data_IF_208869214626
#
_entry.id   IF_208869214626
#
_cell.length_a   1.000
_cell.length_b   1.000
_cell.length_c   1.000
_cell.angle_alpha   90.00
_cell.angle_beta   90.00
_cell.angle_gamma   90.00
#
_symmetry.space_group_name_H-M   'P 1'
#
loop_
_entity.id
_entity.type
_entity.pdbx_description
1 polymer ?
#
# COMPACT_ATOMS: atom_id res chain seq x y z
N UNK A 1 0.52 10.44 28.58
CA UNK A 1 0.71 10.06 26.82
C UNK A 1 1.87 9.64 27.32
N UNK A 2 2.57 8.73 26.94
CA UNK A 2 4.04 7.73 26.62
C UNK A 2 4.15 7.90 25.44
N UNK A 3 5.84 7.80 25.14
CA UNK A 3 6.43 7.89 23.57
C UNK A 3 5.76 6.55 23.07
N UNK A 4 5.49 5.39 23.44
CA UNK A 4 5.01 4.33 22.81
C UNK A 4 3.71 4.51 22.15
N UNK A 5 2.54 5.27 22.82
CA UNK A 5 1.39 5.84 22.38
C UNK A 5 1.03 6.53 21.00
N UNK A 6 2.39 6.54 20.18
CA UNK A 6 2.70 7.02 19.08
C UNK A 6 3.02 6.37 18.14
N UNK A 7 2.87 5.98 16.96
CA UNK A 7 3.10 5.35 15.68
C UNK A 7 3.28 7.23 14.70
N UNK A 8 4.72 7.29 14.11
CA UNK A 8 4.66 7.99 12.85
C UNK A 8 4.70 7.30 11.42
N UNK A 9 3.99 7.41 11.00
CA UNK A 9 4.23 6.77 9.32
C UNK A 9 4.07 7.10 8.01
N UNK A 10 4.54 7.08 7.14
CA UNK A 10 4.71 7.22 6.11
C UNK A 10 4.32 6.44 4.89
N UNK A 11 3.95 7.68 4.16
CA UNK A 11 2.86 6.34 3.04
C UNK A 11 3.56 5.83 1.88
N UNK A 12 4.62 6.65 1.48
CA UNK A 12 6.02 6.62 0.84
C UNK A 12 6.95 5.54 1.16
N UNK A 13 8.02 4.79 0.75
CA UNK A 13 8.76 4.21 0.90
C UNK A 13 10.10 4.49 0.09
N UNK A 14 10.47 6.02 0.59
CA UNK A 14 11.70 6.49 -0.18
C UNK A 14 12.89 6.93 0.29
N UNK A 15 14.54 7.08 0.31
CA UNK A 15 15.07 7.70 0.98
C UNK A 15 14.86 8.90 1.69
N UNK A 16 14.13 10.02 1.14
CA UNK A 16 13.87 11.32 1.92
C UNK A 16 13.05 11.14 2.84
N UNK A 17 11.92 10.08 3.28
CA UNK A 17 11.38 9.83 3.63
C UNK A 17 11.90 9.01 5.34
N UNK A 18 12.93 8.03 4.80
CA UNK A 18 14.19 7.56 5.75
C UNK A 18 15.09 8.89 6.60
N UNK A 19 15.27 9.88 5.65
CA UNK A 19 16.46 10.97 6.50
C UNK A 19 15.34 11.73 7.12
N UNK A 20 13.94 12.17 6.73
CA UNK A 20 12.99 12.16 7.65
C UNK A 20 12.66 12.26 8.58
N UNK A 21 13.20 11.13 8.79
CA UNK A 21 12.60 10.14 10.17
C UNK A 21 13.67 10.26 11.40
N UNK A 22 15.03 9.89 10.55
CA UNK A 22 16.16 10.46 11.17
C UNK A 22 16.55 11.79 11.57
N UNK A 23 16.06 13.08 11.34
CA UNK A 23 15.57 14.27 11.47
C UNK A 23 14.86 14.25 12.61
N UNK A 24 13.38 13.66 13.08
CA UNK A 24 12.29 13.99 13.53
C UNK A 24 13.11 13.14 14.71
N UNK A 25 13.68 11.63 14.93
CA UNK A 25 14.48 11.30 16.19
C UNK A 25 15.19 12.44 16.59
N UNK A 26 16.44 13.25 16.31
CA UNK A 26 16.81 14.21 16.90
C UNK A 26 15.88 15.59 17.23
N UNK A 27 15.05 15.71 16.25
CA UNK A 27 13.97 17.01 17.36
C UNK A 27 13.47 16.27 18.32
N UNK A 28 12.50 15.40 18.07
CA UNK A 28 11.52 15.12 19.20
C UNK A 28 12.32 14.09 20.36
N UNK A 29 13.88 13.99 20.20
CA UNK A 29 14.69 14.21 21.64
C UNK A 29 15.01 15.36 22.04
N UNK A 30 15.55 16.23 21.52
CA UNK A 30 15.73 17.18 21.79
C UNK A 30 14.79 18.34 22.49
N UNK A 31 13.32 18.22 21.91
CA UNK A 31 12.09 18.96 22.41
C UNK A 31 11.04 18.23 23.73
N UNK A 32 11.49 16.95 23.16
CA UNK A 32 10.17 16.17 24.00
C UNK A 32 11.32 15.39 24.96
N UNK A 33 12.46 14.88 24.84
CA UNK A 33 13.59 13.87 25.74
C UNK A 33 13.45 12.65 25.06
N UNK A 34 11.96 12.88 24.75
CA UNK A 34 11.91 10.73 24.23
C UNK A 34 13.08 9.93 22.99
N UNK A 35 12.74 8.70 23.29
CA UNK A 35 13.30 8.12 22.35
C UNK A 35 12.72 7.90 21.18
N UNK A 36 13.33 8.04 19.49
CA UNK A 36 12.56 7.34 18.71
C UNK A 36 13.11 6.10 18.35
N UNK A 37 12.19 5.08 17.99
CA UNK A 37 12.33 4.02 17.18
C UNK A 37 12.29 3.87 15.85
N UNK A 38 13.12 4.22 15.02
CA UNK A 38 13.51 4.02 13.08
C UNK A 38 13.13 2.53 12.79
N UNK A 39 11.66 2.60 12.72
CA UNK A 39 11.05 0.65 12.41
C UNK A 39 11.59 0.38 11.20
N UNK A 40 12.34 1.17 10.46
CA UNK A 40 13.32 0.96 9.13
C UNK A 40 14.41 -0.05 9.07
N UNK A 41 14.69 0.28 10.38
CA UNK A 41 16.46 -0.23 10.59
C UNK A 41 15.76 -1.85 11.98
N UNK A 42 14.83 -1.70 12.58
CA UNK A 42 14.09 -2.60 13.75
C UNK A 42 13.32 -3.79 13.90
N UNK A 43 12.17 -2.98 12.31
CA UNK A 43 11.23 -3.98 12.19
C UNK A 43 10.13 -4.65 13.33
N UNK A 44 10.53 -3.89 14.52
CA UNK A 44 9.41 -3.97 15.75
C UNK A 44 9.64 -3.07 16.52
N UNK A 45 8.31 -2.99 17.09
CA UNK A 45 7.96 -2.12 18.20
C UNK A 45 9.15 -2.35 19.56
N UNK A 46 9.69 -0.80 20.02
CA UNK A 46 10.33 -1.25 21.08
C UNK A 46 10.17 -0.17 22.24
N UNK A 47 9.40 -0.92 23.37
CA UNK A 47 9.26 -0.17 24.60
C UNK A 47 9.33 1.00 25.04
N UNK A 48 8.79 2.21 25.33
CA UNK A 48 9.30 3.97 25.67
C UNK A 48 9.84 4.02 24.42
N UNK A 49 9.42 4.05 23.44
CA UNK A 49 10.12 4.46 22.30
C UNK A 49 8.41 4.68 21.46
N UNK A 50 8.76 6.44 20.89
CA UNK A 50 7.93 6.76 19.79
C UNK A 50 8.21 5.64 18.65
N UNK A 51 7.93 5.42 17.63
CA UNK A 51 7.34 4.90 16.47
C UNK A 51 7.58 4.92 15.38
N UNK A 52 8.70 5.18 14.24
CA UNK A 52 8.61 6.47 12.97
C UNK A 52 8.79 5.04 12.25
N UNK A 53 7.99 4.57 11.16
CA UNK A 53 8.33 3.50 9.71
C UNK A 53 7.36 4.07 8.55
N UNK A 54 7.51 3.74 7.50
CA UNK A 54 6.64 2.94 6.72
C UNK A 54 5.48 2.30 6.74
N UNK A 55 4.72 2.51 5.53
CA UNK A 55 3.22 1.42 6.01
C UNK A 55 3.54 0.18 5.76
N UNK A 56 4.92 -0.43 5.19
CA UNK A 56 5.15 -1.55 4.88
C UNK A 56 5.50 -2.39 6.44
N UNK A 57 6.48 -1.75 7.42
CA UNK A 57 6.38 -2.00 8.88
C UNK A 57 6.02 -1.84 9.57
N UNK A 58 4.34 -1.69 9.23
CA UNK A 58 3.50 -1.12 10.33
C UNK A 58 2.47 -2.41 10.20
N UNK A 59 2.75 -3.39 9.74
CA UNK A 59 1.52 -4.74 9.26
C UNK A 59 1.46 -5.38 11.26
N UNK A 60 0.56 -5.84 12.16
CA UNK A 60 0.30 -6.22 12.73
C UNK A 60 0.86 -4.93 14.26
N UNK A 61 1.17 -3.93 13.62
CA UNK A 61 1.49 -3.27 15.32
C UNK A 61 -0.42 -2.14 15.06
N UNK A 62 -0.19 -1.74 16.52
CA UNK A 62 -1.44 -0.52 17.03
C UNK A 62 -0.57 0.31 18.15
N UNK A 63 -1.34 1.55 17.52
CA UNK A 63 -1.24 2.22 18.62
C UNK A 63 -2.30 3.12 19.02
N UNK A 64 -2.37 3.75 20.07
CA UNK A 64 -2.95 4.97 20.39
C UNK A 64 -3.17 5.79 19.60
N UNK A 65 -2.11 6.44 19.21
CA UNK A 65 -2.49 7.75 18.46
C UNK A 65 -1.26 7.23 17.06
N UNK A 66 -1.81 7.58 16.39
CA UNK A 66 -1.33 7.33 14.42
C UNK A 66 -1.16 8.87 13.75
N UNK A 67 0.16 9.07 13.54
CA UNK A 67 0.22 10.28 12.42
C UNK A 67 0.68 9.55 11.16
N UNK A 68 -0.23 9.17 10.14
CA UNK A 68 0.05 9.61 8.93
C UNK A 68 0.58 10.83 8.03
N UNK A 69 2.00 10.19 7.30
CA UNK A 69 2.55 11.09 6.48
C UNK A 69 2.81 11.29 5.21
N UNK A 70 2.52 12.20 4.07
CA UNK A 70 2.68 11.96 3.09
C UNK A 70 3.58 13.20 2.30
N UNK A 71 4.47 12.82 1.51
CA UNK A 71 4.84 14.77 0.88
C UNK A 71 4.73 14.57 -0.48
N UNK A 72 4.76 13.09 -1.14
CA UNK A 72 4.39 13.35 -2.89
C UNK A 72 2.67 13.90 -3.49
N UNK A 73 2.01 13.62 -4.24
CA UNK A 73 1.20 14.09 -4.93
C UNK A 73 0.14 12.39 -4.60
N UNK A 74 -1.01 12.51 -4.12
CA UNK A 74 -1.77 11.23 -4.16
C UNK A 74 -2.27 11.04 -5.50
N UNK A 75 -2.35 9.80 -5.93
CA UNK A 75 -2.22 9.35 -7.00
C UNK A 75 -3.93 8.38 -6.57
N UNK A 76 -5.23 8.61 -6.87
CA UNK A 76 -6.65 7.79 -6.50
C UNK A 76 -6.54 6.79 -7.56
N UNK A 77 -5.81 5.47 -6.80
CA UNK A 77 -5.55 4.16 -7.05
C UNK A 77 -6.00 3.26 -5.88
N UNK A 78 -6.34 2.10 -6.17
CA UNK A 78 -6.80 1.02 -5.13
C UNK A 78 -5.75 0.36 -4.13
N UNK A 79 -4.20 1.00 -4.65
CA UNK A 79 -3.01 0.58 -3.35
C UNK A 79 -2.56 1.94 -2.64
N UNK A 80 -3.43 2.92 -3.22
CA UNK A 80 -3.03 4.56 -2.20
C UNK A 80 -4.14 4.36 -1.32
N UNK A 81 -5.13 4.07 -1.76
CA UNK A 81 -6.81 3.89 -1.01
C UNK A 81 -6.33 2.52 0.24
N UNK A 82 -5.99 1.72 -0.10
CA UNK A 82 -5.51 0.36 0.76
C UNK A 82 -4.18 0.80 1.89
N UNK A 83 -3.28 1.42 1.31
CA UNK A 83 -2.31 1.65 1.63
C UNK A 83 -2.63 2.72 3.04
N UNK A 84 -3.35 3.59 2.63
CA UNK A 84 -3.99 4.81 3.38
C UNK A 84 -5.17 4.10 4.36
N UNK A 85 -6.21 3.16 3.74
CA UNK A 85 -6.70 2.16 5.11
C UNK A 85 -5.47 1.54 6.17
N UNK A 86 -4.87 0.95 5.66
CA UNK A 86 -4.09 0.31 6.52
C UNK A 86 -2.84 0.82 7.37
N UNK A 87 -2.66 2.22 7.10
CA UNK A 87 -2.30 2.94 8.08
C UNK A 87 -3.16 4.00 9.28
N UNK A 88 -4.06 4.12 8.81
CA UNK A 88 -5.22 4.81 9.79
C UNK A 88 -6.06 3.99 10.66
N UNK A 89 -5.85 2.53 10.15
CA UNK A 89 -6.49 1.86 10.91
C UNK A 89 -5.60 1.54 12.11
N UNK A 90 -4.56 1.62 12.03
CA UNK A 90 -3.41 1.46 13.12
C UNK A 90 -3.18 1.99 14.65
N UNK A 91 -4.67 3.08 14.50
CA UNK A 91 -4.82 3.58 15.47
C UNK A 91 -6.56 2.99 16.23
N UNK A 92 -6.02 3.15 17.45
CA UNK A 92 -7.61 2.19 17.97
C UNK A 92 -8.39 4.00 18.41
N UNK A 93 -7.39 5.06 19.31
CA UNK A 93 -7.91 6.30 19.71
C UNK A 93 -8.40 7.37 18.11
N UNK A 94 -7.25 7.91 17.42
CA UNK A 94 -6.96 8.75 16.77
C UNK A 94 -6.08 8.52 15.75
N UNK A 95 -6.35 8.89 14.97
CA UNK A 95 -5.32 9.03 13.31
C UNK A 95 -5.55 10.24 13.05
N UNK A 96 -4.53 11.14 12.18
CA UNK A 96 -4.23 12.14 12.08
C UNK A 96 -3.09 11.95 11.12
N UNK A 97 -3.39 12.28 9.94
CA UNK A 97 -3.50 12.29 8.40
C UNK A 97 -2.75 13.75 8.27
N UNK A 98 -1.32 13.86 7.61
CA UNK A 98 -0.60 15.03 7.42
C UNK A 98 -0.45 14.81 5.88
N UNK A 99 -0.87 16.18 4.96
CA UNK A 99 -0.55 15.96 3.76
C UNK A 99 -0.21 17.16 2.88
N UNK A 100 0.27 17.48 1.67
CA UNK A 100 0.73 18.87 0.78
C UNK A 100 -0.87 19.49 0.73
N UNK A 101 -1.21 20.43 0.37
CA UNK A 101 -2.20 21.45 -0.06
C UNK A 101 -2.84 20.96 -0.83
N UNK A 102 -1.44 20.29 -2.18
CA UNK A 102 -1.69 19.70 -3.83
C UNK A 102 -2.77 18.30 -3.69
N UNK A 103 -2.29 17.29 -2.23
CA UNK A 103 -2.59 16.09 -1.94
C UNK A 103 -4.42 16.23 -1.74
N UNK A 104 -5.10 16.96 -1.14
CA UNK A 104 -6.06 17.27 -0.98
C UNK A 104 -6.76 16.81 -2.17
N UNK A 105 -6.85 17.55 -2.95
CA UNK A 105 -7.39 17.93 -4.19
C UNK A 105 -7.63 16.00 -4.68
N UNK A 106 -6.82 15.68 -4.00
CA UNK A 106 -7.14 13.95 -4.94
C UNK A 106 -7.96 13.36 -4.11
N UNK A 107 -8.26 13.67 -2.34
CA UNK A 107 -9.04 13.19 -1.52
C UNK A 107 -10.48 13.56 -1.19
N UNK A 108 -10.63 14.65 -1.97
CA UNK A 108 -11.77 15.53 -1.80
C UNK A 108 -13.22 14.31 -1.30
N UNK A 109 -13.39 13.66 -1.73
CA UNK A 109 -14.70 12.36 -1.53
C UNK A 109 -14.00 11.99 -0.34
N UNK A 110 -12.82 11.78 0.19
CA UNK A 110 -12.67 11.07 1.36
C UNK A 110 -13.16 12.15 2.43
N UNK A 111 -12.72 13.84 2.62
CA UNK A 111 -12.83 14.47 3.21
C UNK A 111 -14.36 14.91 3.43
N UNK A 112 -15.51 15.14 2.59
CA UNK A 112 -16.39 14.91 2.57
C UNK A 112 -16.88 13.94 3.64
N UNK A 113 -17.02 12.68 3.32
CA UNK A 113 -17.16 11.65 4.30
C UNK A 113 -17.04 12.09 5.44
N UNK A 114 -15.50 12.42 5.99
CA UNK A 114 -15.30 12.63 7.25
C UNK A 114 -15.88 14.13 7.73
N UNK A 115 -15.99 15.30 6.62
CA UNK A 115 -17.15 16.08 7.60
C UNK A 115 -18.70 15.65 7.70
N UNK A 116 -18.99 14.60 6.74
CA UNK A 116 -20.10 14.00 7.02
C UNK A 116 -20.61 13.99 8.25
N UNK A 117 -19.25 12.42 8.87
CA UNK A 117 -19.39 11.75 10.43
C UNK A 117 -19.27 12.94 11.01
N UNK A 118 -18.62 13.86 10.72
CA UNK A 118 -18.10 15.03 12.24
C UNK A 118 -19.24 16.17 12.72
N UNK A 119 -19.96 16.30 11.25
CA UNK A 119 -21.76 16.91 11.16
C UNK A 119 -22.97 15.89 12.03
N UNK A 120 -22.79 14.77 11.52
CA UNK A 120 -24.03 14.05 11.34
C UNK A 120 -23.82 12.82 12.65
N UNK A 121 -22.40 12.06 12.88
CA UNK A 121 -22.42 11.17 13.13
C UNK A 121 -22.46 9.49 12.62
N UNK A 122 -22.88 9.99 11.31
CA UNK A 122 -22.59 8.84 10.78
C UNK A 122 -22.60 9.81 8.85
N UNK A 123 -21.75 8.11 8.54
CA UNK A 123 -21.46 8.45 6.91
C UNK A 123 -22.61 8.52 5.96
N UNK A 124 -23.04 9.02 5.03
CA UNK A 124 -24.45 8.42 3.81
C UNK A 124 -23.66 7.90 3.19
N UNK A 125 -23.83 6.84 2.59
CA UNK A 125 -23.80 5.98 1.42
C UNK A 125 -24.69 6.49 0.50
N UNK A 126 -24.00 6.19 -0.90
CA UNK A 126 -25.06 6.30 -2.20
C UNK A 126 -24.76 5.18 -2.02
N UNK A 127 -25.91 4.11 -2.69
CA UNK A 127 -26.10 2.89 -3.34
C UNK A 127 -25.46 3.31 -4.77
N UNK A 128 -24.66 2.37 -5.22
CA UNK A 128 -23.93 2.28 -6.69
C UNK A 128 -25.01 2.27 -7.79
N UNK A 129 -25.22 3.36 -8.59
CA UNK A 129 -25.80 3.02 -9.74
C UNK A 129 -25.64 2.03 -10.69
N UNK A 130 -26.17 0.96 -11.72
CA UNK A 130 -26.31 0.11 -12.12
C UNK A 130 -25.01 -0.27 -13.09
N UNK A 131 -24.78 0.80 -14.00
CA UNK A 131 -23.20 1.01 -14.24
C UNK A 131 -22.04 0.91 -13.25
N UNK A 132 -22.25 1.74 -11.91
CA UNK A 132 -21.26 1.57 -11.02
C UNK A 132 -20.76 -0.28 -10.83
N UNK A 133 -22.21 -1.15 -10.62
CA UNK A 133 -22.32 -2.50 -9.86
C UNK A 133 -22.04 -2.92 -11.14
N UNK A 134 -22.15 -2.70 -12.13
CA UNK A 134 -21.54 -3.75 -13.12
C UNK A 134 -20.10 -4.01 -13.63
N UNK A 135 -19.43 -2.47 -13.74
CA UNK A 135 -17.91 -1.99 -13.65
C UNK A 135 -17.30 -2.90 -12.07
N UNK A 136 -17.75 -2.76 -10.89
CA UNK A 136 -17.42 -3.71 -9.61
C UNK A 136 -17.76 -4.89 -10.05
N UNK A 137 -18.58 -5.38 -10.46
CA UNK A 137 -18.87 -6.72 -10.60
C UNK A 137 -17.80 -7.30 -11.45
N UNK A 138 -17.64 -7.29 -12.49
CA UNK A 138 -16.99 -7.35 -13.59
C UNK A 138 -14.95 -7.11 -12.56
N UNK A 139 -14.83 -5.97 -12.45
CA UNK A 139 -13.33 -6.16 -10.97
C UNK A 139 -13.61 -7.23 -10.60
N UNK A 140 -14.65 -7.63 -9.48
CA UNK A 140 -14.90 -8.39 -9.17
C UNK A 140 -14.51 -9.90 -9.77
N UNK A 141 -15.23 -10.05 -10.53
CA UNK A 141 -14.87 -11.32 -11.54
C UNK A 141 -13.61 -11.83 -12.24
N UNK A 142 -12.86 -10.56 -12.95
CA UNK A 142 -11.41 -10.23 -13.01
C UNK A 142 -10.56 -10.73 -11.94
N UNK A 143 -10.90 -10.62 -10.60
CA UNK A 143 -10.07 -10.84 -9.70
C UNK A 143 -9.93 -12.08 -9.02
N UNK A 144 -11.31 -12.41 -9.25
CA UNK A 144 -11.39 -13.56 -9.14
C UNK A 144 -11.42 -14.81 -9.61
N UNK A 145 -11.22 -14.47 -10.85
CA UNK A 145 -10.48 -15.17 -11.94
C UNK A 145 -9.05 -15.53 -11.96
N UNK A 146 -8.42 -14.24 -11.16
CA UNK A 146 -6.99 -14.26 -10.82
C UNK A 146 -6.66 -14.29 -9.47
N UNK A 147 -6.94 -15.76 -9.09
CA UNK A 147 -5.93 -16.54 -8.07
C UNK A 147 -5.24 -17.37 -8.52
N UNK A 148 -4.96 -17.39 -9.48
CA UNK A 148 -3.55 -17.82 -10.07
C UNK A 148 -2.37 -16.93 -10.06
N UNK A 149 -1.41 -17.34 -9.23
CA UNK A 149 0.05 -16.53 -9.38
C UNK A 149 0.10 -16.47 -10.72
N UNK A 150 1.43 -15.08 -10.66
CA UNK A 150 2.11 -15.16 -11.97
C UNK A 150 2.24 -16.23 -12.73
N UNK A 151 3.08 -17.15 -11.52
CA UNK A 151 3.41 -18.54 -12.01
C UNK A 151 2.75 -19.54 -12.44
N UNK A 152 2.07 -19.75 -11.91
CA UNK A 152 0.99 -20.85 -12.20
C UNK A 152 -0.17 -20.29 -13.82
N UNK A 153 0.08 -19.03 -14.13
CA UNK A 153 -0.54 -18.36 -15.66
C UNK A 153 0.73 -18.93 -16.32
N UNK A 154 1.79 -18.40 -16.42
CA UNK A 154 3.15 -18.94 -16.98
C UNK A 154 3.52 -20.66 -16.83
N UNK A 155 2.74 -21.43 -15.85
CA UNK A 155 3.15 -22.70 -16.19
C UNK A 155 1.94 -23.11 -16.92
N UNK A 156 0.70 -22.68 -16.85
CA UNK A 156 -0.45 -22.73 -17.73
C UNK A 156 -0.61 -22.56 -19.41
N UNK A 157 0.43 -22.14 -19.27
CA UNK A 157 1.13 -21.13 -20.99
C UNK A 157 1.76 -22.35 -21.21
N UNK A 158 3.11 -22.43 -20.58
CA UNK A 158 4.02 -23.75 -21.21
C UNK A 158 3.18 -25.12 -21.12
N UNK A 159 2.17 -24.94 -20.47
CA UNK A 159 1.67 -26.70 -20.50
C UNK A 159 0.97 -26.26 -21.93
N UNK A 160 0.03 -25.51 -22.48
CA UNK A 160 -0.45 -25.43 -23.38
C UNK A 160 0.27 -25.61 -24.97
N UNK A 161 1.36 -25.10 -24.30
CA UNK A 161 2.76 -24.83 -25.36
C UNK A 161 3.30 -25.63 -25.60
N UNK A 162 3.37 -26.89 -24.42
CA UNK A 162 3.85 -28.08 -24.26
C UNK A 162 5.34 -28.26 -24.51
N UNK A 163 5.81 -27.20 -23.61
CA UNK A 163 7.67 -26.54 -23.55
C UNK A 163 7.89 -27.77 -22.76
N UNK A 164 9.27 -28.26 -22.87
CA UNK A 164 9.87 -29.45 -22.34
C UNK A 164 10.49 -28.33 -20.86
N UNK A 165 10.17 -29.38 -19.35
CA UNK A 165 10.60 -29.00 -18.13
C UNK A 165 12.26 -27.87 -18.10
N UNK A 166 13.03 -28.56 -19.40
CA UNK A 166 14.47 -27.51 -19.25
C UNK A 166 14.25 -26.26 -19.88
N UNK A 167 13.38 -25.90 -20.64
CA UNK A 167 13.07 -24.89 -20.98
C UNK A 167 11.65 -23.74 -20.03
N UNK A 168 11.02 -24.56 -19.46
CA UNK A 168 10.57 -23.65 -18.54
C UNK A 168 11.21 -22.83 -17.22
N UNK A 169 11.96 -22.98 -16.75
CA UNK A 169 13.06 -22.25 -16.04
C UNK A 169 13.84 -21.12 -16.08
N UNK A 170 13.98 -21.17 -17.96
CA UNK A 170 14.63 -20.24 -18.44
C UNK A 170 13.65 -19.15 -18.63
N UNK A 171 12.50 -19.28 -19.29
CA UNK A 171 11.02 -18.33 -19.60
C UNK A 171 10.81 -17.80 -17.76
N UNK A 172 10.53 -18.88 -17.28
CA UNK A 172 10.37 -18.06 -15.69
C UNK A 172 11.20 -17.23 -15.32
N UNK A 173 12.38 -17.07 -15.42
CA UNK A 173 13.49 -16.32 -15.18
C UNK A 173 13.44 -14.88 -16.09
N UNK A 174 13.05 -15.18 -17.28
CA UNK A 174 12.77 -13.95 -18.13
C UNK A 174 11.80 -13.44 -17.61
N UNK A 175 10.86 -13.71 -17.58
CA UNK A 175 9.49 -13.50 -17.11
C UNK A 175 9.12 -12.67 -15.78
N UNK A 176 10.24 -13.14 -15.12
CA UNK A 176 10.73 -12.60 -13.26
C UNK A 176 11.21 -11.17 -13.55
N UNK A 177 12.18 -11.27 -14.70
CA UNK A 177 13.00 -10.05 -15.40
C UNK A 177 12.48 -9.14 -16.32
N UNK A 178 11.20 -9.15 -17.03
CA UNK A 178 10.70 -8.17 -18.18
C UNK A 178 9.13 -7.77 -17.33
N UNK A 179 8.83 -8.35 -16.44
CA UNK A 179 6.98 -7.93 -16.18
C UNK A 179 7.40 -7.87 -14.23
N UNK A 180 7.26 -7.17 -13.94
CA UNK A 180 7.32 -6.81 -12.13
C UNK A 180 6.27 -7.07 -11.53
N UNK A 181 4.70 -6.41 -12.53
CA UNK A 181 3.81 -5.86 -11.95
C UNK A 181 2.59 -5.94 -12.20
N UNK A 182 2.76 -6.22 -13.84
CA UNK A 182 1.23 -7.24 -14.45
C UNK A 182 1.32 -7.75 -14.79
N UNK A 183 0.67 -9.48 -14.97
CA UNK A 183 1.09 -10.63 -16.03
C UNK A 183 -0.62 -10.97 -16.35
N UNK A 184 -0.15 -11.08 -17.76
CA UNK A 184 -1.59 -11.53 -18.50
C UNK A 184 -1.60 -12.57 -19.11
N UNK A 185 -2.32 -13.69 -19.06
CA UNK A 185 -1.96 -14.97 -19.84
C UNK A 185 -1.53 -14.54 -21.93
N UNK A 186 -2.34 -13.48 -22.16
CA UNK A 186 -2.04 -13.40 -23.70
C UNK A 186 -0.89 -12.62 -24.33
N UNK A 187 -0.28 -11.85 -23.06
CA UNK A 187 0.94 -11.47 -22.53
C UNK A 187 2.08 -11.93 -23.04
N UNK A 188 2.12 -13.38 -21.79
CA UNK A 188 2.59 -14.22 -22.04
C UNK A 188 3.35 -15.11 -23.22
N UNK A 189 1.82 -15.20 -23.74
CA UNK A 189 2.05 -16.24 -25.30
C UNK A 189 2.63 -15.41 -26.42
N UNK A 190 1.98 -14.39 -26.03
CA UNK A 190 2.87 -13.13 -27.24
C UNK A 190 4.43 -12.86 -27.11
N UNK A 191 5.36 -13.11 -26.06
CA UNK A 191 6.43 -13.47 -25.58
C UNK A 191 7.09 -14.41 -26.42
N UNK A 192 6.71 -15.88 -25.77
CA UNK A 192 7.07 -16.66 -26.21
C UNK A 192 7.04 -16.80 -27.42
N UNK A 193 6.19 -16.28 -28.55
CA UNK A 193 6.26 -16.48 -29.66
C UNK A 193 7.51 -15.81 -30.26
N UNK A 194 7.57 -14.58 -29.67
CA UNK A 194 9.04 -13.59 -29.98
C UNK A 194 10.19 -14.31 -29.80
N UNK A 195 10.18 -15.19 -28.51
CA UNK A 195 11.80 -15.60 -28.47
C UNK A 195 12.04 -16.71 -29.22
N UNK A 196 10.64 -17.76 -29.56
CA UNK A 196 11.27 -19.09 -30.08
C UNK A 196 11.24 -18.89 -31.92
N UNK A 197 11.21 -17.36 -32.48
CA UNK A 197 11.88 -17.36 -34.01
C UNK A 197 13.42 -16.88 -34.19
#
# INVERSE_FOLDING_TARGET
MEPEDIGIMFLENNNTNYELAKRLQIEIKKEFGWNVNIGYETKEKIKDTLFVSNKNNVKGLEFPFVICFMQGCLTDNLQTRNSIYMMLTRSFITSYFILPDEGIKNIKHIMQGVDQVNKNGYLHVKEPTDDQKKTLYNAIIQHTSIHQSQREIVEDVLDELRISKNEREKFHKLIETLYKDEFDKDRCMKLYRQITI
#
